data_IF_611022467770
#
_entry.id   IF_611022467770
#
_cell.length_a   1.000
_cell.length_b   1.000
_cell.length_c   1.000
_cell.angle_alpha   90.00
_cell.angle_beta   90.00
_cell.angle_gamma   90.00
#
_symmetry.space_group_name_H-M   'P 1'
#
loop_
_entity.id
_entity.type
_entity.pdbx_description
1 polymer ?
#
# COMPACT_ATOMS: atom_id res chain seq x y z
N UNK A 1 -18.36 5.13 6.74
CA UNK A 1 -17.53 4.43 6.25
C UNK A 1 -18.09 4.55 4.22
N UNK A 2 -17.39 5.02 3.36
CA UNK A 2 -17.67 5.13 2.70
C UNK A 2 -16.70 4.50 1.15
N UNK A 3 -16.72 3.20 1.03
CA UNK A 3 -16.44 2.37 0.05
C UNK A 3 -16.13 2.80 -1.17
N UNK A 4 -14.89 3.05 -1.77
CA UNK A 4 -14.77 3.82 -2.91
C UNK A 4 -13.96 2.54 -4.34
N UNK A 5 -14.87 2.12 -4.83
CA UNK A 5 -14.76 0.81 -5.87
C UNK A 5 -14.06 1.60 -7.08
N UNK A 6 -13.06 1.41 -7.74
CA UNK A 6 -12.23 2.28 -8.88
C UNK A 6 -12.38 0.86 -9.67
N UNK A 7 -13.18 1.04 -10.47
CA UNK A 7 -13.57 -0.02 -11.97
C UNK A 7 -12.46 0.73 -13.26
N UNK A 8 -11.59 -0.32 -13.47
CA UNK A 8 -11.33 -0.05 -14.67
C UNK A 8 -12.09 -0.88 -16.01
N UNK A 9 -11.92 0.31 -17.36
CA UNK A 9 -12.70 -0.12 -18.13
C UNK A 9 -11.40 -1.27 -19.18
N UNK A 10 -11.97 -2.52 -19.67
CA UNK A 10 -11.29 -2.93 -19.97
C UNK A 10 -11.17 -2.73 -21.87
N UNK A 11 -12.04 -1.67 -21.80
CA UNK A 11 -12.15 -1.71 -23.56
C UNK A 11 -11.10 -0.82 -24.39
N UNK A 12 -9.98 -0.33 -23.40
CA UNK A 12 -8.61 0.01 -23.59
C UNK A 12 -8.06 -0.77 -23.81
N UNK A 13 -7.06 -1.08 -24.95
CA UNK A 13 -6.00 -1.58 -25.23
C UNK A 13 -4.90 -1.78 -24.20
N UNK A 14 -5.06 -0.72 -23.36
CA UNK A 14 -3.96 -0.27 -22.48
C UNK A 14 -3.66 -1.64 -20.93
N UNK A 15 -2.67 -2.06 -21.09
CA UNK A 15 -2.64 -3.07 -19.72
C UNK A 15 -2.94 -1.83 -18.39
N UNK A 16 -3.64 -2.13 -17.87
CA UNK A 16 -3.89 -1.85 -16.43
C UNK A 16 -2.75 -2.46 -15.43
N UNK A 17 -1.84 -2.34 -15.50
CA UNK A 17 -0.95 -2.19 -14.46
C UNK A 17 -1.47 -1.35 -12.96
N UNK A 18 -1.66 -1.53 -12.15
CA UNK A 18 -1.99 -0.76 -10.93
C UNK A 18 -1.11 -0.93 -10.40
N UNK A 19 -0.62 0.04 -9.61
CA UNK A 19 0.42 0.13 -8.88
C UNK A 19 0.06 0.67 -7.18
N UNK A 20 0.54 -0.17 -6.23
CA UNK A 20 0.38 -0.04 -4.80
C UNK A 20 1.65 0.51 -3.82
N UNK A 21 1.38 1.45 -3.57
CA UNK A 21 2.30 1.72 -2.76
C UNK A 21 2.16 1.67 -1.26
N UNK A 22 2.99 1.04 -0.50
CA UNK A 22 2.90 0.18 0.88
C UNK A 22 3.77 0.91 1.88
N UNK A 23 3.38 1.97 3.02
CA UNK A 23 4.12 2.96 3.85
C UNK A 23 4.01 1.93 5.09
N UNK A 24 4.99 1.71 5.75
CA UNK A 24 5.11 1.14 7.09
C UNK A 24 5.28 2.26 7.96
N UNK A 25 4.31 2.82 8.95
CA UNK A 25 4.86 3.89 10.33
C UNK A 25 4.59 3.72 11.51
N UNK A 26 4.64 4.22 12.74
CA UNK A 26 4.59 3.63 13.72
C UNK A 26 2.93 4.34 13.84
N UNK A 27 2.53 3.37 14.83
CA UNK A 27 0.97 3.80 15.16
C UNK A 27 1.11 5.49 15.52
N UNK A 28 0.03 5.98 15.14
CA UNK A 28 -0.69 7.25 15.46
C UNK A 28 -2.02 7.53 15.10
N UNK A 29 -2.50 8.08 16.84
CA UNK A 29 -3.73 7.85 17.23
C UNK A 29 -4.59 8.45 16.17
N UNK A 30 -3.98 9.68 15.09
CA UNK A 30 -4.94 10.42 14.80
C UNK A 30 -4.10 10.03 12.93
N UNK A 31 -4.56 9.52 11.69
CA UNK A 31 -4.12 9.01 10.96
C UNK A 31 -3.29 10.16 10.25
N UNK A 32 -1.82 10.62 9.77
CA UNK A 32 -1.90 11.37 8.83
C UNK A 32 -1.17 10.78 7.72
N UNK A 33 -1.51 11.11 6.43
CA UNK A 33 -1.81 10.46 5.50
C UNK A 33 -0.38 10.97 4.74
N UNK A 34 0.17 12.20 5.65
CA UNK A 34 1.94 12.49 4.89
C UNK A 34 2.91 12.67 5.79
N UNK A 35 2.44 11.77 6.92
CA UNK A 35 3.33 11.37 7.61
C UNK A 35 4.97 10.71 7.14
N UNK A 36 6.09 10.58 7.60
CA UNK A 36 6.90 9.81 6.87
C UNK A 36 7.05 8.52 7.23
N UNK A 37 7.20 7.68 6.47
CA UNK A 37 6.92 6.04 6.21
C UNK A 37 8.36 5.92 7.17
N UNK A 38 8.81 5.73 8.32
CA UNK A 38 9.64 5.23 9.42
C UNK A 38 10.35 3.66 9.48
N UNK A 39 9.39 3.21 9.00
CA UNK A 39 9.57 1.34 8.88
C UNK A 39 9.86 1.26 7.37
N UNK A 40 9.88 2.32 6.16
CA UNK A 40 10.43 1.84 4.72
C UNK A 40 9.22 1.87 4.10
N UNK A 41 9.15 2.03 3.06
CA UNK A 41 7.73 2.24 1.75
C UNK A 41 8.67 1.57 0.60
N UNK A 42 7.66 0.84 0.10
CA UNK A 42 7.47 -0.03 -0.79
C UNK A 42 6.30 0.13 -2.35
N UNK A 43 6.94 0.17 -3.77
CA UNK A 43 6.03 0.14 -4.87
C UNK A 43 5.92 -1.21 -4.60
N UNK A 44 4.40 -2.42 -5.67
CA UNK A 44 4.53 -3.51 -5.63
C UNK A 44 3.51 -3.22 -6.69
N UNK A 45 3.18 -4.00 -7.80
CA UNK A 45 2.48 -4.31 -8.54
C UNK A 45 1.12 -4.79 -8.39
N UNK A 46 -0.29 -4.58 -8.24
CA UNK A 46 -0.92 -4.38 -7.56
C UNK A 46 -1.59 -6.46 -7.81
N UNK A 47 -0.99 -6.69 -8.85
CA UNK A 47 -1.29 -8.55 -9.37
C UNK A 47 -0.25 -9.15 -8.45
N UNK A 48 0.84 -8.87 -8.35
CA UNK A 48 2.02 -9.85 -7.26
C UNK A 48 1.34 -9.53 -5.96
N UNK A 49 0.45 -8.77 -5.58
CA UNK A 49 -0.34 -8.38 -4.45
C UNK A 49 -1.63 -9.83 -4.21
N UNK A 50 -2.37 -9.39 -5.49
CA UNK A 50 -3.08 -10.90 -5.28
C UNK A 50 -2.86 -12.02 -5.61
N UNK A 51 -1.88 -12.02 -6.12
CA UNK A 51 -0.93 -13.24 -6.04
C UNK A 51 -0.56 -13.94 -5.18
N UNK A 52 -0.47 -13.01 -4.17
CA UNK A 52 -0.16 -13.19 -2.55
C UNK A 52 1.44 -13.24 -2.09
N UNK A 53 2.36 -12.38 -3.36
CA UNK A 53 3.60 -12.43 -3.03
C UNK A 53 3.80 -11.76 -1.69
N UNK A 54 4.89 -12.61 -1.45
CA UNK A 54 5.47 -11.65 0.53
C UNK A 54 6.35 -11.07 -0.03
N UNK A 55 5.84 -9.92 1.04
CA UNK A 55 6.94 -8.21 0.95
C UNK A 55 7.95 -8.44 2.26
N UNK A 56 8.97 -8.19 1.82
CA UNK A 56 9.91 -7.86 2.85
C UNK A 56 10.34 -6.56 3.41
N UNK A 57 10.31 -6.43 4.79
CA UNK A 57 10.65 -4.96 5.31
C UNK A 57 12.09 -5.01 6.14
N UNK A 58 13.16 -4.76 5.85
CA UNK A 58 14.05 -4.79 6.60
C UNK A 58 14.44 -4.05 7.78
N UNK A 59 13.32 -4.27 8.58
CA UNK A 59 13.10 -3.54 9.90
C UNK A 59 13.10 -4.42 11.29
N UNK A 60 13.95 -3.71 12.27
CA UNK A 60 13.62 -4.87 14.07
C UNK A 60 12.59 -4.50 14.44
N UNK A 61 11.86 -5.26 14.53
CA UNK A 61 10.35 -5.11 14.80
C UNK A 61 9.98 -4.22 16.37
N UNK A 62 9.69 -3.59 16.17
CA UNK A 62 9.96 -2.64 17.73
C UNK A 62 8.22 -3.48 18.32
N UNK A 63 8.58 -3.40 19.62
CA UNK A 63 7.44 -3.77 20.44
C UNK A 63 6.34 -2.86 20.28
N UNK A 64 5.88 -1.71 19.59
CA UNK A 64 5.21 -1.00 19.51
C UNK A 64 4.06 -1.91 18.02
N UNK A 65 2.48 -1.42 18.22
CA UNK A 65 2.17 -1.44 16.76
C UNK A 65 2.30 -0.90 16.03
N UNK A 66 1.61 -1.41 14.32
CA UNK A 66 2.00 -0.05 13.35
C UNK A 66 0.70 0.15 12.55
N UNK A 67 0.92 1.24 11.89
CA UNK A 67 -0.33 1.16 11.27
C UNK A 67 0.08 1.10 9.54
N UNK A 68 -0.65 -0.10 8.25
CA UNK A 68 0.13 -0.10 7.06
C UNK A 68 -1.36 0.67 6.21
N UNK A 69 -0.41 1.56 5.62
CA UNK A 69 -0.99 2.08 4.71
C UNK A 69 -0.41 2.05 3.63
N UNK A 70 -2.09 1.61 2.70
CA UNK A 70 -1.84 1.29 1.17
C UNK A 70 -2.36 2.57 0.47
N UNK A 71 -1.51 2.79 -0.55
CA UNK A 71 -1.92 4.08 -1.74
C UNK A 71 -2.33 2.89 -2.84
N UNK A 72 -2.83 2.86 -3.65
CA UNK A 72 -2.86 2.52 -4.96
C UNK A 72 -3.34 3.62 -6.12
N UNK A 73 -2.33 3.54 -6.77
CA UNK A 73 -2.14 4.64 -7.87
C UNK A 73 -2.93 4.38 -9.49
N UNK A 74 -3.96 4.66 -9.86
CA UNK A 74 -3.94 4.39 -11.29
C UNK A 74 -3.13 4.26 -12.69
#
# INVERSE_FOLDING_TARGET
LKLLSLSYDSSSNDEFRPEVRLCLKHFERHINHKGACTFGEMTIDANKLRNGTQIHFEFTWPVSCFCLFIFTFP
#
